data_IF_974322470126
#
_entry.id   IF_974322470126
#
_cell.length_a   1.000
_cell.length_b   1.000
_cell.length_c   1.000
_cell.angle_alpha   90.00
_cell.angle_beta   90.00
_cell.angle_gamma   90.00
#
_symmetry.space_group_name_H-M   'P 1'
#
loop_
_entity.id
_entity.type
_entity.pdbx_description
1 polymer ?
#
# COMPACT_ATOMS: atom_id res chain seq x y z
N UNK A 1 1.94 -9.99 -3.47
CA UNK A 1 1.32 -8.07 -3.27
C UNK A 1 -0.07 -8.66 -2.91
N UNK A 2 -0.85 -7.96 -1.89
CA UNK A 2 -2.45 -7.90 -1.62
C UNK A 2 -2.68 -6.38 -1.83
N UNK A 3 -3.60 -5.89 -1.91
CA UNK A 3 -4.71 -4.66 -1.64
C UNK A 3 -5.69 -5.02 -0.95
N UNK A 4 -5.70 -3.89 0.13
CA UNK A 4 -6.72 -4.55 0.67
C UNK A 4 -7.25 -2.88 1.26
N UNK A 5 -8.66 -2.54 0.78
CA UNK A 5 -9.55 -1.62 1.57
C UNK A 5 -10.25 -1.99 2.60
N UNK A 6 -10.32 -1.22 3.99
CA UNK A 6 -10.67 -1.19 4.97
C UNK A 6 -12.08 -0.40 5.02
N UNK A 7 -12.96 -0.37 4.72
CA UNK A 7 -14.41 0.39 4.84
C UNK A 7 -14.72 0.84 6.26
N UNK A 8 -14.24 0.13 7.40
CA UNK A 8 -14.37 0.83 8.73
C UNK A 8 -13.62 1.56 9.38
N UNK A 9 -12.29 2.21 8.81
CA UNK A 9 -11.99 2.90 9.22
C UNK A 9 -11.47 3.93 7.41
N UNK A 10 -11.76 3.39 6.65
CA UNK A 10 -11.15 4.30 5.47
C UNK A 10 -10.25 4.22 5.20
N UNK A 11 -9.19 3.57 4.54
CA UNK A 11 -7.77 3.02 5.14
C UNK A 11 -7.78 2.34 4.11
N UNK A 12 -7.16 2.29 2.96
CA UNK A 12 -6.06 1.34 1.54
C UNK A 12 -4.50 0.90 2.35
N UNK A 13 -4.52 -0.15 2.22
CA UNK A 13 -3.09 -0.76 2.41
C UNK A 13 -2.87 -1.35 1.11
N UNK A 14 -1.89 -1.41 0.69
CA UNK A 14 -0.91 -2.08 -0.64
C UNK A 14 0.35 -3.16 0.04
N UNK A 15 -0.06 -4.22 0.45
CA UNK A 15 1.26 -4.97 0.93
C UNK A 15 1.98 -5.41 -0.38
N UNK A 16 3.30 -5.30 -0.45
CA UNK A 16 4.38 -5.10 -1.73
C UNK A 16 4.74 -6.32 -1.27
N UNK A 17 5.47 -6.76 -0.17
CA UNK A 17 5.72 -8.14 0.32
C UNK A 17 5.45 -8.79 1.57
N UNK A 18 5.39 -9.80 1.60
CA UNK A 18 4.57 -10.55 2.68
C UNK A 18 6.12 -10.60 3.69
N UNK A 19 6.08 -9.49 4.69
CA UNK A 19 7.25 -9.33 5.66
C UNK A 19 6.69 -8.89 6.47
N UNK A 20 7.58 -9.23 7.74
CA UNK A 20 7.58 -8.17 8.78
C UNK A 20 7.88 -6.95 8.90
N UNK A 21 6.88 -5.79 9.08
CA UNK A 21 7.47 -3.84 9.38
C UNK A 21 8.29 -4.18 10.66
N UNK A 22 9.17 -3.71 9.98
CA UNK A 22 10.25 -2.87 10.94
C UNK A 22 10.32 -1.46 11.58
N UNK A 23 9.79 -0.41 10.49
CA UNK A 23 9.27 0.88 10.84
C UNK A 23 8.57 1.35 9.90
N UNK A 24 7.61 2.10 10.41
CA UNK A 24 6.53 2.91 9.73
C UNK A 24 6.96 4.12 9.15
N UNK A 25 6.89 5.29 8.41
CA UNK A 25 7.50 6.21 8.01
C UNK A 25 6.27 6.74 7.62
N UNK A 26 5.71 8.25 8.09
CA UNK A 26 4.39 9.21 8.11
C UNK A 26 5.62 9.88 6.87
N UNK A 27 4.84 9.83 5.27
CA UNK A 27 5.40 10.86 4.50
C UNK A 27 4.91 11.96 4.47
N UNK A 28 3.59 11.88 4.52
CA UNK A 28 2.12 12.86 4.71
C UNK A 28 1.22 13.10 5.52
N UNK A 29 0.37 13.32 5.74
CA UNK A 29 -0.48 13.24 6.92
C UNK A 29 -1.41 12.29 6.31
N UNK A 30 -1.61 10.44 7.11
CA UNK A 30 -2.34 9.62 6.95
C UNK A 30 -1.53 9.12 5.26
N UNK A 31 -0.87 9.47 5.24
CA UNK A 31 -0.15 8.41 4.18
C UNK A 31 1.49 7.50 4.20
N UNK A 32 1.36 6.52 5.11
CA UNK A 32 2.47 6.06 5.63
C UNK A 32 3.13 4.94 4.58
N UNK A 33 4.31 4.33 4.72
CA UNK A 33 5.08 3.65 4.41
C UNK A 33 5.79 2.59 5.16
N UNK A 34 5.48 1.01 5.38
CA UNK A 34 6.41 0.66 5.93
C UNK A 34 7.24 -0.05 5.18
N UNK A 35 8.32 -0.45 5.97
CA UNK A 35 9.76 -0.33 6.15
C UNK A 35 10.45 -1.80 6.17
N UNK A 36 10.90 -2.41 5.86
CA UNK A 36 11.97 -3.58 6.70
C UNK A 36 13.38 -3.27 6.99
N UNK A 37 13.68 -3.64 8.08
CA UNK A 37 15.04 -3.66 8.57
C UNK A 37 16.12 -2.89 7.72
N UNK A 38 16.25 -3.33 6.32
CA UNK A 38 17.18 -2.94 5.28
C UNK A 38 16.62 -1.63 4.64
N UNK A 39 15.08 -0.99 4.85
CA UNK A 39 14.65 0.41 4.59
C UNK A 39 14.09 -0.26 2.99
N UNK A 40 13.97 -1.32 3.27
CA UNK A 40 13.19 -1.41 1.73
C UNK A 40 11.69 -1.16 1.85
N UNK A 41 10.94 -1.05 0.95
CA UNK A 41 9.66 -0.80 1.22
C UNK A 41 8.90 -2.18 1.09
N UNK A 42 7.97 -2.59 2.17
CA UNK A 42 6.92 -3.23 1.86
C UNK A 42 5.72 -3.14 2.04
N UNK A 43 5.19 -1.96 2.26
CA UNK A 43 4.03 -1.44 2.43
C UNK A 43 3.68 -0.05 2.43
N UNK A 44 2.46 0.06 2.05
CA UNK A 44 2.02 1.74 1.50
C UNK A 44 0.84 1.66 2.39
N UNK A 45 0.31 2.78 3.60
CA UNK A 45 -0.87 3.16 3.68
C UNK A 45 -1.37 3.88 3.75
N UNK A 46 -3.12 4.68 3.46
CA UNK A 46 -3.51 5.59 3.06
C UNK A 46 -4.46 5.84 3.64
N UNK A 47 -4.70 6.61 4.83
CA UNK A 47 -6.09 6.83 5.42
C UNK A 47 -6.90 8.12 4.94
N UNK A 48 -7.72 8.07 5.22
CA UNK A 48 -9.43 8.88 4.72
C UNK A 48 -9.25 9.05 2.96
N UNK A 49 -9.08 7.78 2.47
CA UNK A 49 -9.30 7.21 1.19
C UNK A 49 -10.30 8.16 0.27
N UNK A 50 -11.55 7.99 0.89
CA UNK A 50 -12.41 8.62 0.55
C UNK A 50 -12.61 10.54 0.32
N UNK A 51 -11.81 11.11 1.07
CA UNK A 51 -11.33 12.53 1.36
C UNK A 51 -10.33 12.71 0.15
N UNK A 52 -9.87 11.95 -0.62
CA UNK A 52 -8.08 11.71 -1.21
C UNK A 52 -8.75 11.63 -2.41
N UNK A 53 -9.56 10.89 -2.99
CA UNK A 53 -9.45 10.03 -3.86
C UNK A 53 -10.94 9.71 -4.51
N UNK A 54 -11.93 9.60 -5.62
CA UNK A 54 -13.00 8.85 -6.10
C UNK A 54 -13.06 7.65 -5.72
N UNK A 55 -14.02 6.68 -5.46
CA UNK A 55 -13.87 5.78 -5.29
C UNK A 55 -13.80 4.68 -6.47
N UNK A 56 -13.98 5.20 -7.91
CA UNK A 56 -13.58 4.58 -9.12
C UNK A 56 -12.27 4.67 -9.69
N UNK A 57 -11.60 6.23 -8.64
CA UNK A 57 -9.93 6.14 -8.93
C UNK A 57 -9.19 4.71 -8.07
N UNK A 58 -9.89 4.10 -7.25
CA UNK A 58 -9.01 3.38 -6.14
C UNK A 58 -9.70 1.78 -6.56
N UNK A 59 -10.59 1.73 -7.52
CA UNK A 59 -11.30 -0.27 -7.75
C UNK A 59 -10.62 -0.21 -8.67
N UNK A 60 -9.88 0.88 -9.81
CA UNK A 60 -9.34 0.32 -11.48
C UNK A 60 -8.03 -0.32 -10.99
N UNK A 61 -7.54 -1.32 -10.94
CA UNK A 61 -6.34 -2.07 -10.74
C UNK A 61 -5.60 -2.35 -12.09
N UNK A 62 -4.79 -1.83 -12.65
CA UNK A 62 -4.23 -2.38 -13.68
C UNK A 62 -2.09 -2.57 -13.85
N UNK A 63 -2.02 -3.43 -14.37
CA UNK A 63 -0.57 -4.20 -14.05
C UNK A 63 -0.13 -4.36 -15.61
N UNK A 64 1.22 -3.88 -15.68
CA UNK A 64 1.98 -3.52 -16.95
C UNK A 64 3.70 -4.02 -16.67
N UNK A 65 3.89 -5.10 -17.88
CA UNK A 65 5.58 -5.17 -17.39
C UNK A 65 5.82 -5.87 -16.63
N UNK A 66 5.29 -6.67 -15.93
CA UNK A 66 5.83 -7.42 -14.81
C UNK A 66 6.47 -8.26 -15.41
N UNK A 67 7.63 -8.51 -14.25
CA UNK A 67 9.13 -9.16 -14.24
C UNK A 67 9.09 -10.39 -13.48
N UNK A 68 8.72 -11.58 -14.18
CA UNK A 68 8.54 -12.64 -14.12
C UNK A 68 9.69 -13.87 -14.40
N UNK A 69 10.96 -13.74 -13.80
CA UNK A 69 11.83 -14.69 -14.29
C UNK A 69 11.56 -16.10 -13.36
N UNK A 70 11.00 -16.94 -13.75
CA UNK A 70 10.83 -18.31 -13.06
C UNK A 70 12.01 -18.89 -12.49
N UNK A 71 11.63 -18.75 -10.69
CA UNK A 71 12.62 -19.48 -9.81
C UNK A 71 11.70 -20.99 -9.82
#
# INVERSE_FOLDING_TARGET
>A
MKIEYDKEVDALYIRIQEKKVYRTKEIEEGINLDLDKQGKIIGLEIISVRDRYKPKDVFNISTENLIFEKV
#
